data_IF_325907200460
#
_entry.id   IF_325907200460
#
_cell.length_a   1.000
_cell.length_b   1.000
_cell.length_c   1.000
_cell.angle_alpha   90.00
_cell.angle_beta   90.00
_cell.angle_gamma   90.00
#
_symmetry.space_group_name_H-M   'P 1'
#
loop_
_entity.id
_entity.type
_entity.pdbx_description
1 polymer ?
2 polymer ?
3 non-polymer ?
4 water ?
#
# COMPACT_ATOMS: atom_id res chain seq x y z
N UNK A 6 -8.97 -0.12 -3.46
CA UNK A 6 -7.81 -0.68 -4.13
C UNK A 6 -6.76 -1.12 -3.10
N UNK A 7 -5.57 -1.43 -3.58
CA UNK A 7 -4.46 -1.84 -2.73
C UNK A 7 -3.18 -1.85 -3.56
N UNK A 8 -2.12 -1.22 -3.06
CA UNK A 8 -0.97 -0.94 -3.92
C UNK A 8 -0.60 -2.19 -4.69
N UNK A 9 -0.26 -2.05 -5.97
CA UNK A 9 -0.02 -3.17 -6.91
C UNK A 9 1.22 -4.00 -6.62
N UNK A 10 2.16 -3.49 -5.82
CA UNK A 10 3.38 -4.23 -5.53
C UNK A 10 3.23 -5.07 -4.26
N UNK A 11 2.08 -4.93 -3.62
CA UNK A 11 1.79 -5.65 -2.38
C UNK A 11 0.80 -6.79 -2.64
N UNK A 12 0.19 -6.78 -3.82
CA UNK A 12 -0.71 -7.86 -4.24
C UNK A 12 -0.24 -9.26 -3.86
N UNK A 13 1.01 -9.62 -4.23
CA UNK A 13 1.42 -11.01 -3.99
C UNK A 13 1.31 -11.45 -2.52
N UNK A 14 1.22 -10.49 -1.59
CA UNK A 14 1.03 -10.83 -0.17
C UNK A 14 -0.39 -11.36 0.07
N UNK A 15 -1.27 -11.08 -0.89
CA UNK A 15 -2.68 -11.48 -0.81
C UNK A 15 -2.92 -12.84 -1.47
N UNK A 16 -3.28 -13.81 -0.64
CA UNK A 16 -3.63 -15.14 -1.14
C UNK A 16 -4.47 -15.14 -2.42
N UNK A 17 -5.48 -14.28 -2.50
CA UNK A 17 -6.39 -14.35 -3.66
C UNK A 17 -5.72 -13.78 -4.88
N UNK A 18 -4.89 -12.77 -4.71
CA UNK A 18 -4.11 -12.38 -5.86
C UNK A 18 -3.27 -13.54 -6.41
N UNK A 19 -2.72 -14.34 -5.50
CA UNK A 19 -1.77 -15.37 -5.88
C UNK A 19 -2.54 -16.45 -6.66
N UNK A 20 -3.63 -16.92 -6.08
CA UNK A 20 -4.52 -17.85 -6.76
C UNK A 20 -4.80 -17.35 -8.15
N UNK A 21 -5.14 -16.07 -8.23
CA UNK A 21 -5.54 -15.47 -9.49
C UNK A 21 -4.48 -15.70 -10.56
N UNK A 22 -3.21 -15.81 -10.17
CA UNK A 22 -2.14 -16.02 -11.16
C UNK A 22 -2.21 -17.37 -11.91
N UNK A 23 -2.91 -18.35 -11.34
CA UNK A 23 -2.88 -19.67 -11.96
C UNK A 23 -3.82 -19.74 -13.14
N UNK A 24 -3.24 -19.68 -14.34
CA UNK A 24 -4.03 -19.59 -15.56
C UNK A 24 -4.45 -20.98 -15.97
N UNK A 25 -3.64 -21.60 -16.81
CA UNK A 25 -3.92 -22.97 -17.22
C UNK A 25 -3.19 -23.99 -16.35
N UNK A 26 -3.24 -23.78 -15.04
CA UNK A 26 -2.65 -24.75 -14.12
C UNK A 26 -3.38 -26.08 -14.25
N UNK A 27 -2.61 -27.16 -14.48
CA UNK A 27 -3.23 -28.45 -14.76
C UNK A 27 -3.72 -29.17 -13.50
N UNK A 28 -3.06 -28.98 -12.36
CA UNK A 28 -3.45 -29.72 -11.17
C UNK A 28 -4.58 -29.06 -10.41
N UNK A 29 -5.78 -29.60 -10.63
CA UNK A 29 -6.98 -29.07 -9.98
C UNK A 29 -7.56 -30.11 -9.02
N UNK A 30 -8.88 -30.24 -9.03
CA UNK A 30 -9.58 -31.08 -8.05
C UNK A 30 -9.02 -32.50 -7.98
N UNK A 31 -8.87 -33.02 -6.77
CA UNK A 31 -8.28 -34.32 -6.57
C UNK A 31 -6.77 -34.28 -6.35
N UNK A 32 -6.07 -33.36 -7.02
CA UNK A 32 -4.64 -33.13 -6.83
C UNK A 32 -4.38 -32.41 -5.53
N UNK A 33 -3.16 -32.53 -5.01
CA UNK A 33 -2.81 -31.85 -3.76
C UNK A 33 -2.13 -30.49 -4.00
N UNK A 34 -1.60 -30.26 -5.20
CA UNK A 34 -1.11 -28.94 -5.54
C UNK A 34 -2.11 -28.15 -6.37
N UNK A 35 -3.32 -27.97 -5.83
CA UNK A 35 -4.31 -27.09 -6.47
C UNK A 35 -3.83 -25.63 -6.40
N UNK A 36 -4.27 -24.80 -7.34
CA UNK A 36 -3.97 -23.36 -7.31
C UNK A 36 -4.12 -22.83 -5.88
N UNK A 37 -5.18 -23.25 -5.23
CA UNK A 37 -5.46 -22.81 -3.89
C UNK A 37 -4.35 -23.14 -2.91
N UNK A 38 -3.90 -24.40 -2.93
CA UNK A 38 -2.90 -24.86 -1.97
C UNK A 38 -1.54 -24.23 -2.27
N UNK A 39 -1.35 -23.93 -3.55
CA UNK A 39 -0.14 -23.33 -4.05
C UNK A 39 -0.06 -21.90 -3.48
N UNK A 40 -1.15 -21.16 -3.60
CA UNK A 40 -1.26 -19.81 -3.11
C UNK A 40 -1.07 -19.84 -1.61
N UNK A 41 -1.73 -20.77 -0.94
CA UNK A 41 -1.57 -20.83 0.49
C UNK A 41 -0.08 -20.97 0.79
N UNK A 42 0.62 -21.69 -0.09
CA UNK A 42 2.05 -21.95 0.04
C UNK A 42 2.92 -20.72 -0.30
N UNK A 43 2.34 -19.73 -0.96
CA UNK A 43 3.11 -18.57 -1.34
C UNK A 43 3.49 -18.53 -2.80
N UNK A 44 3.05 -19.52 -3.58
CA UNK A 44 3.45 -19.58 -4.99
C UNK A 44 2.60 -18.74 -5.92
N UNK A 45 3.27 -18.18 -6.91
CA UNK A 45 2.61 -17.48 -7.99
C UNK A 45 2.98 -18.23 -9.26
N UNK A 46 2.06 -18.31 -10.20
CA UNK A 46 2.32 -19.07 -11.40
C UNK A 46 2.97 -18.14 -12.39
N UNK A 47 4.15 -18.49 -12.86
CA UNK A 47 4.85 -17.64 -13.80
C UNK A 47 5.39 -18.49 -14.94
N UNK A 48 4.46 -18.98 -15.78
CA UNK A 48 4.70 -19.99 -16.82
C UNK A 48 5.33 -19.42 -18.06
N UNK A 49 6.40 -20.07 -18.52
CA UNK A 49 6.86 -19.84 -19.87
C UNK A 49 6.50 -21.06 -20.69
N UNK A 50 6.61 -20.94 -22.01
CA UNK A 50 6.33 -22.07 -22.86
C UNK A 50 7.32 -23.20 -22.60
N UNK A 51 8.56 -22.83 -22.27
CA UNK A 51 9.60 -23.82 -22.01
C UNK A 51 9.34 -24.64 -20.74
N UNK A 52 8.70 -24.00 -19.77
CA UNK A 52 8.26 -24.68 -18.55
C UNK A 52 6.92 -24.10 -18.10
N UNK A 53 5.84 -24.66 -18.62
CA UNK A 53 4.47 -24.16 -18.44
C UNK A 53 3.95 -24.34 -17.02
N UNK A 54 4.69 -25.06 -16.17
CA UNK A 54 4.23 -25.30 -14.80
C UNK A 54 5.13 -24.60 -13.77
N UNK A 55 5.74 -23.50 -14.19
CA UNK A 55 6.71 -22.78 -13.37
C UNK A 55 6.02 -21.98 -12.29
N UNK A 56 6.32 -22.30 -11.04
CA UNK A 56 5.75 -21.56 -9.93
C UNK A 56 6.89 -20.96 -9.12
N UNK A 57 6.63 -19.79 -8.53
CA UNK A 57 7.67 -19.03 -7.85
C UNK A 57 7.17 -18.39 -6.56
N UNK A 58 7.91 -18.57 -5.47
CA UNK A 58 7.59 -17.89 -4.25
C UNK A 58 7.74 -16.37 -4.40
N UNK A 59 6.68 -15.63 -4.13
CA UNK A 59 6.69 -14.17 -4.32
C UNK A 59 7.64 -13.51 -3.31
N UNK A 60 7.78 -14.15 -2.16
CA UNK A 60 8.70 -13.74 -1.12
C UNK A 60 10.19 -14.05 -1.28
N UNK A 61 10.51 -15.32 -1.62
CA UNK A 61 11.89 -15.77 -1.77
C UNK A 61 12.34 -15.98 -3.18
N UNK A 62 11.39 -15.97 -4.08
CA UNK A 62 11.66 -15.92 -5.48
C UNK A 62 12.20 -17.22 -5.97
N UNK A 63 12.24 -18.19 -5.09
CA UNK A 63 12.68 -19.51 -5.42
C UNK A 63 11.69 -20.02 -6.43
N UNK A 64 12.19 -20.63 -7.49
CA UNK A 64 11.38 -21.08 -8.63
C UNK A 64 11.36 -22.60 -8.70
N UNK A 65 10.17 -23.16 -8.89
CA UNK A 65 9.97 -24.60 -8.88
C UNK A 65 9.10 -25.07 -10.04
N UNK A 66 9.59 -26.11 -10.73
CA UNK A 66 8.92 -26.73 -11.86
C UNK A 66 8.82 -28.24 -11.63
N UNK A 67 8.30 -28.97 -12.61
CA UNK A 67 8.21 -30.41 -12.48
C UNK A 67 7.23 -30.81 -11.39
N UNK A 68 6.16 -30.03 -11.26
CA UNK A 68 5.11 -30.35 -10.31
C UNK A 68 4.44 -31.66 -10.67
N UNK A 69 4.09 -32.45 -9.67
CA UNK A 69 3.27 -33.64 -9.85
C UNK A 69 2.08 -33.55 -8.92
N UNK A 70 0.97 -34.21 -9.28
CA UNK A 70 -0.31 -34.01 -8.59
C UNK A 70 -0.26 -34.22 -7.07
N UNK A 71 0.59 -35.13 -6.60
CA UNK A 71 0.65 -35.44 -5.17
C UNK A 71 1.55 -34.46 -4.39
N UNK A 72 2.29 -33.62 -5.12
CA UNK A 72 3.14 -32.63 -4.47
C UNK A 72 2.31 -31.74 -3.54
N UNK A 73 2.66 -31.73 -2.26
CA UNK A 73 2.12 -30.77 -1.31
C UNK A 73 2.98 -29.49 -1.30
N UNK A 74 2.47 -28.41 -1.92
CA UNK A 74 3.29 -27.27 -2.32
C UNK A 74 4.02 -26.67 -1.13
N UNK A 75 3.51 -26.92 0.06
CA UNK A 75 4.07 -26.37 1.27
C UNK A 75 5.33 -27.13 1.64
N UNK A 76 5.25 -28.45 1.57
CA UNK A 76 6.39 -29.30 1.89
C UNK A 76 7.47 -29.10 0.84
N UNK A 77 7.07 -29.00 -0.42
CA UNK A 77 8.00 -28.64 -1.47
C UNK A 77 8.65 -27.29 -1.14
N UNK A 78 7.90 -26.39 -0.53
CA UNK A 78 8.44 -25.09 -0.20
C UNK A 78 9.51 -25.24 0.87
N UNK A 79 9.15 -25.84 2.00
CA UNK A 79 10.12 -26.08 3.06
C UNK A 79 11.34 -26.82 2.51
N UNK A 80 11.11 -27.73 1.58
CA UNK A 80 12.17 -28.56 1.05
C UNK A 80 13.19 -27.75 0.24
N UNK A 81 12.70 -26.94 -0.70
CA UNK A 81 13.56 -26.29 -1.67
C UNK A 81 13.97 -24.86 -1.29
N UNK A 82 13.45 -24.38 -0.17
CA UNK A 82 13.83 -23.07 0.33
C UNK A 82 13.46 -22.99 1.79
N UNK A 83 14.24 -23.68 2.60
CA UNK A 83 13.96 -23.84 4.03
C UNK A 83 13.96 -22.51 4.80
N UNK A 84 14.64 -21.50 4.27
CA UNK A 84 14.82 -20.26 5.02
C UNK A 84 13.87 -19.13 4.66
N UNK A 85 12.76 -19.46 4.02
CA UNK A 85 11.83 -18.43 3.56
C UNK A 85 10.94 -17.93 4.70
N UNK A 86 11.10 -16.66 5.05
CA UNK A 86 10.40 -16.04 6.18
C UNK A 86 8.89 -16.10 6.06
N UNK A 87 8.39 -16.17 4.83
CA UNK A 87 6.96 -16.38 4.61
C UNK A 87 6.42 -17.64 5.30
N UNK A 88 7.14 -18.75 5.14
CA UNK A 88 6.81 -20.00 5.82
C UNK A 88 6.53 -19.83 7.30
N UNK A 89 7.27 -18.93 7.92
CA UNK A 89 7.14 -18.65 9.35
C UNK A 89 5.87 -17.87 9.64
N UNK A 90 5.50 -17.01 8.71
CA UNK A 90 4.28 -16.24 8.87
C UNK A 90 3.12 -17.18 9.12
N UNK A 91 2.57 -17.15 10.32
CA UNK A 91 1.45 -18.03 10.62
C UNK A 91 0.10 -17.32 10.76
N UNK A 92 0.11 -15.98 10.74
CA UNK A 92 -1.15 -15.24 10.76
C UNK A 92 -1.70 -15.05 9.35
N UNK A 93 -3.01 -14.83 9.25
CA UNK A 93 -3.57 -14.34 7.99
C UNK A 93 -3.10 -12.88 7.76
N UNK A 94 -3.07 -12.48 6.49
CA UNK A 94 -2.52 -11.19 6.14
C UNK A 94 -3.10 -10.03 7.00
N UNK A 95 -4.42 -9.94 7.09
CA UNK A 95 -5.06 -8.84 7.80
C UNK A 95 -4.95 -8.93 9.31
N UNK A 96 -4.41 -10.04 9.81
CA UNK A 96 -4.14 -10.16 11.23
C UNK A 96 -2.74 -9.63 11.48
N UNK A 97 -1.98 -9.46 10.42
CA UNK A 97 -0.63 -8.90 10.55
C UNK A 97 -0.68 -7.43 10.98
N UNK A 98 0.30 -7.05 11.77
CA UNK A 98 0.55 -5.67 12.10
C UNK A 98 1.24 -4.98 10.92
N UNK A 99 1.09 -3.66 10.82
CA UNK A 99 1.75 -2.92 9.75
C UNK A 99 3.24 -2.94 9.91
N UNK A 100 3.69 -2.95 11.16
CA UNK A 100 5.10 -3.07 11.43
C UNK A 100 5.62 -4.41 10.94
N UNK A 101 5.02 -5.48 11.43
CA UNK A 101 5.32 -6.82 10.96
C UNK A 101 5.28 -6.83 9.44
N UNK A 102 4.21 -6.29 8.86
CA UNK A 102 4.10 -6.30 7.42
C UNK A 102 5.31 -5.67 6.78
N UNK A 103 5.73 -4.52 7.29
CA UNK A 103 6.84 -3.80 6.67
C UNK A 103 8.17 -4.48 6.93
N UNK A 104 8.27 -5.21 8.04
CA UNK A 104 9.45 -6.01 8.29
C UNK A 104 9.55 -7.02 7.15
N UNK A 105 8.49 -7.82 7.00
CA UNK A 105 8.41 -8.83 5.96
C UNK A 105 8.76 -8.26 4.61
N UNK A 106 8.15 -7.13 4.27
CA UNK A 106 8.31 -6.59 2.93
C UNK A 106 9.73 -6.11 2.73
N UNK A 107 10.45 -5.95 3.84
CA UNK A 107 11.82 -5.46 3.78
C UNK A 107 12.68 -6.65 3.43
N UNK A 108 12.49 -7.73 4.18
CA UNK A 108 13.19 -8.96 3.86
C UNK A 108 12.96 -9.41 2.43
N UNK A 109 11.82 -9.08 1.87
CA UNK A 109 11.48 -9.58 0.55
C UNK A 109 12.20 -8.76 -0.48
N UNK A 110 12.35 -7.48 -0.21
CA UNK A 110 13.06 -6.62 -1.14
C UNK A 110 14.53 -6.99 -1.16
N UNK A 111 15.03 -7.44 0.00
CA UNK A 111 16.38 -8.00 0.07
C UNK A 111 16.46 -9.39 -0.61
N UNK A 112 15.52 -10.28 -0.34
CA UNK A 112 15.53 -11.57 -1.04
C UNK A 112 15.60 -11.33 -2.54
N UNK A 113 14.84 -10.35 -3.01
CA UNK A 113 14.81 -10.00 -4.41
C UNK A 113 16.19 -9.58 -4.90
N UNK A 114 16.88 -8.77 -4.11
CA UNK A 114 18.23 -8.35 -4.47
C UNK A 114 19.21 -9.54 -4.50
N UNK A 115 19.26 -10.33 -3.43
CA UNK A 115 20.00 -11.60 -3.48
C UNK A 115 19.79 -12.36 -4.78
N UNK A 116 18.53 -12.49 -5.20
CA UNK A 116 18.13 -13.28 -6.37
C UNK A 116 18.74 -12.75 -7.66
N UNK A 117 18.55 -11.46 -7.91
CA UNK A 117 19.19 -10.78 -9.03
C UNK A 117 20.72 -10.96 -8.99
N UNK A 118 21.30 -10.91 -7.80
CA UNK A 118 22.74 -11.09 -7.69
C UNK A 118 23.07 -12.48 -8.19
N UNK A 119 22.45 -13.47 -7.57
CA UNK A 119 22.66 -14.86 -7.95
C UNK A 119 22.46 -15.08 -9.45
N UNK A 120 21.52 -14.36 -10.04
CA UNK A 120 21.33 -14.47 -11.47
C UNK A 120 22.51 -13.91 -12.22
N UNK A 121 22.91 -12.69 -11.85
CA UNK A 121 23.96 -11.99 -12.57
C UNK A 121 25.23 -12.79 -12.56
N UNK A 122 25.46 -13.49 -11.45
CA UNK A 122 26.63 -14.32 -11.27
C UNK A 122 26.58 -15.53 -12.19
N UNK A 123 25.36 -16.03 -12.43
CA UNK A 123 25.16 -17.21 -13.27
C UNK A 123 25.36 -16.82 -14.71
N UNK A 124 24.85 -15.67 -15.09
CA UNK A 124 25.10 -15.13 -16.42
C UNK A 124 26.59 -14.89 -16.65
N UNK A 125 27.30 -14.56 -15.57
CA UNK A 125 28.70 -14.19 -15.69
C UNK A 125 29.52 -15.45 -15.96
N UNK A 126 29.32 -16.48 -15.14
CA UNK A 126 29.99 -17.75 -15.33
C UNK A 126 29.66 -18.34 -16.69
N UNK A 127 28.44 -18.13 -17.14
CA UNK A 127 28.05 -18.68 -18.42
C UNK A 127 28.91 -18.11 -19.53
N UNK A 128 28.99 -16.78 -19.61
CA UNK A 128 29.78 -16.12 -20.64
C UNK A 128 31.27 -16.45 -20.51
N UNK A 129 31.74 -16.65 -19.29
CA UNK A 129 33.13 -17.01 -19.10
C UNK A 129 33.39 -18.36 -19.78
N UNK A 130 32.53 -19.35 -19.54
CA UNK A 130 32.64 -20.66 -20.17
C UNK A 130 32.77 -20.50 -21.68
N UNK A 131 31.93 -19.64 -22.24
CA UNK A 131 31.97 -19.49 -23.68
C UNK A 131 33.35 -19.03 -24.07
N UNK A 132 33.84 -18.03 -23.36
CA UNK A 132 35.12 -17.42 -23.64
C UNK A 132 36.27 -18.42 -23.53
N UNK A 133 36.27 -19.18 -22.46
CA UNK A 133 37.30 -20.15 -22.28
C UNK A 133 37.25 -21.18 -23.39
N UNK A 134 36.06 -21.62 -23.76
CA UNK A 134 35.92 -22.59 -24.83
C UNK A 134 36.42 -22.04 -26.15
N UNK A 135 36.06 -20.81 -26.45
CA UNK A 135 36.51 -20.20 -27.69
C UNK A 135 38.04 -20.14 -27.68
N UNK A 136 38.61 -19.84 -26.52
CA UNK A 136 40.05 -19.66 -26.44
C UNK A 136 40.80 -20.98 -26.64
N UNK A 137 40.27 -22.06 -26.09
CA UNK A 137 40.87 -23.38 -26.31
C UNK A 137 40.83 -23.73 -27.79
N UNK A 138 39.68 -23.49 -28.42
CA UNK A 138 39.52 -23.72 -29.84
C UNK A 138 40.56 -22.93 -30.63
N UNK A 139 41.03 -21.83 -30.06
CA UNK A 139 42.06 -21.03 -30.71
C UNK A 139 43.48 -21.49 -30.33
N UNK A 140 43.65 -21.97 -29.11
CA UNK A 140 44.97 -22.34 -28.61
C UNK A 140 45.54 -23.57 -29.32
N UNK B 6 9.50 1.28 1.62
CA UNK B 6 8.85 2.36 0.89
C UNK B 6 7.34 2.29 1.03
N UNK B 7 6.73 3.38 1.46
CA UNK B 7 5.29 3.44 1.63
C UNK B 7 4.63 4.09 0.43
N UNK B 8 3.73 3.37 -0.25
CA UNK B 8 3.08 3.89 -1.45
C UNK B 8 2.60 5.31 -1.20
N UNK B 9 2.79 6.20 -2.18
CA UNK B 9 2.60 7.64 -2.02
C UNK B 9 1.22 8.02 -1.48
N UNK B 10 0.22 7.21 -1.75
CA UNK B 10 -1.15 7.56 -1.38
C UNK B 10 -1.44 7.27 0.10
N UNK B 11 -0.55 6.53 0.74
CA UNK B 11 -0.80 6.12 2.11
C UNK B 11 0.07 6.93 3.08
N UNK B 12 0.97 7.71 2.49
CA UNK B 12 1.82 8.63 3.22
C UNK B 12 1.06 9.42 4.29
N UNK B 13 -0.09 10.02 3.92
CA UNK B 13 -0.73 10.92 4.90
C UNK B 13 -1.08 10.21 6.20
N UNK B 14 -1.12 8.89 6.16
CA UNK B 14 -1.35 8.13 7.39
C UNK B 14 -0.15 8.23 8.32
N UNK B 15 0.98 8.68 7.77
CA UNK B 15 2.23 8.76 8.52
C UNK B 15 2.47 10.10 9.16
N UNK B 16 2.47 10.13 10.48
CA UNK B 16 2.74 11.35 11.21
C UNK B 16 3.86 12.15 10.55
N UNK B 17 4.98 11.48 10.31
CA UNK B 17 6.18 12.16 9.82
C UNK B 17 5.89 12.86 8.51
N UNK B 18 5.18 12.16 7.64
CA UNK B 18 4.84 12.74 6.37
C UNK B 18 4.00 13.98 6.57
N UNK B 19 3.20 13.98 7.63
CA UNK B 19 2.26 15.06 7.81
C UNK B 19 3.02 16.29 8.27
N UNK B 20 3.93 16.11 9.24
CA UNK B 20 4.78 17.20 9.69
C UNK B 20 5.53 17.80 8.50
N UNK B 21 6.25 16.93 7.80
CA UNK B 21 7.02 17.32 6.63
C UNK B 21 6.20 18.12 5.64
N UNK B 22 4.88 18.05 5.75
CA UNK B 22 3.99 18.75 4.84
C UNK B 22 3.97 20.25 5.14
N UNK B 23 4.50 20.62 6.29
CA UNK B 23 4.39 21.98 6.75
C UNK B 23 5.56 22.84 6.32
N UNK B 24 5.25 23.83 5.49
CA UNK B 24 6.28 24.71 5.00
C UNK B 24 6.01 26.14 5.45
N UNK B 25 6.99 26.74 6.10
CA UNK B 25 6.82 28.11 6.49
C UNK B 25 5.55 28.22 7.28
N UNK B 26 5.33 27.29 8.18
CA UNK B 26 4.11 27.34 8.95
C UNK B 26 4.32 28.35 10.06
N UNK B 27 3.53 29.40 10.08
CA UNK B 27 3.83 30.49 10.99
C UNK B 27 3.84 30.12 12.45
N UNK B 28 2.88 29.39 12.98
CA UNK B 28 2.94 29.16 14.40
C UNK B 28 4.13 28.25 14.64
N UNK B 29 4.67 28.27 15.85
CA UNK B 29 5.85 27.46 16.16
C UNK B 29 6.12 27.23 17.62
N UNK B 30 7.33 26.79 17.93
CA UNK B 30 7.65 26.46 19.30
C UNK B 30 7.34 27.67 20.14
N UNK B 31 6.76 27.41 21.30
CA UNK B 31 6.22 28.43 22.16
C UNK B 31 4.74 28.49 21.86
N UNK B 32 4.32 27.87 20.77
CA UNK B 32 2.90 27.85 20.44
C UNK B 32 2.27 26.46 20.52
N UNK B 33 1.05 26.43 21.03
CA UNK B 33 0.23 25.23 21.25
C UNK B 33 -0.03 24.43 19.97
N UNK B 34 -0.26 25.13 18.88
CA UNK B 34 -0.51 24.51 17.59
C UNK B 34 0.77 24.41 16.75
N UNK B 35 1.76 23.71 17.28
CA UNK B 35 2.98 23.40 16.54
C UNK B 35 2.71 22.47 15.37
N UNK B 36 3.58 22.50 14.36
CA UNK B 36 3.50 21.52 13.27
C UNK B 36 3.41 20.10 13.82
N UNK B 37 4.26 19.78 14.78
CA UNK B 37 4.26 18.46 15.40
C UNK B 37 2.88 18.10 15.96
N UNK B 38 2.22 19.04 16.61
CA UNK B 38 0.93 18.77 17.25
C UNK B 38 -0.22 18.80 16.25
N UNK B 39 0.01 19.46 15.11
CA UNK B 39 -0.91 19.47 13.99
C UNK B 39 -0.95 18.10 13.29
N UNK B 40 0.22 17.61 12.89
CA UNK B 40 0.35 16.27 12.34
C UNK B 40 -0.32 15.29 13.28
N UNK B 41 0.01 15.37 14.57
CA UNK B 41 -0.53 14.40 15.53
C UNK B 41 -2.05 14.41 15.48
N UNK B 42 -2.61 15.60 15.21
CA UNK B 42 -4.04 15.79 15.13
C UNK B 42 -4.60 15.37 13.77
N UNK B 43 -3.72 15.01 12.84
CA UNK B 43 -4.16 14.53 11.54
C UNK B 43 -4.12 15.51 10.39
N UNK B 44 -3.66 16.75 10.63
CA UNK B 44 -3.67 17.80 9.61
C UNK B 44 -2.48 17.80 8.68
N UNK B 45 -2.71 18.20 7.43
CA UNK B 45 -1.61 18.54 6.55
C UNK B 45 -1.67 20.03 6.21
N UNK B 46 -0.51 20.60 5.93
CA UNK B 46 -0.44 21.99 5.52
C UNK B 46 -0.66 22.09 4.02
N UNK B 47 -1.85 22.54 3.62
CA UNK B 47 -2.12 22.77 2.20
C UNK B 47 -2.24 24.26 1.94
N UNK B 48 -1.13 24.99 2.13
CA UNK B 48 -1.12 26.45 2.13
C UNK B 48 -1.39 26.96 0.74
N UNK B 49 -2.19 28.01 0.65
CA UNK B 49 -2.45 28.66 -0.62
C UNK B 49 -1.89 30.08 -0.56
N UNK B 50 -1.55 30.66 -1.71
CA UNK B 50 -1.03 32.03 -1.74
C UNK B 50 -1.96 32.96 -0.96
N UNK B 51 -3.25 32.63 -0.97
CA UNK B 51 -4.24 33.30 -0.15
C UNK B 51 -3.80 33.31 1.32
N UNK B 52 -3.90 32.16 1.97
CA UNK B 52 -3.43 32.02 3.33
C UNK B 52 -2.55 30.79 3.50
N UNK B 53 -1.22 31.01 3.59
CA UNK B 53 -0.29 29.92 3.88
C UNK B 53 -0.46 29.43 5.32
N UNK B 54 -1.72 29.30 5.75
CA UNK B 54 -2.05 28.63 7.01
C UNK B 54 -3.23 27.66 6.82
N UNK B 55 -3.50 27.31 5.56
CA UNK B 55 -4.51 26.32 5.23
C UNK B 55 -4.06 24.93 5.69
N UNK B 56 -4.86 24.32 6.56
CA UNK B 56 -4.62 22.94 6.98
C UNK B 56 -5.86 22.10 6.75
N UNK B 57 -5.64 20.83 6.48
CA UNK B 57 -6.71 19.90 6.21
C UNK B 57 -6.45 18.58 6.88
N UNK B 58 -7.49 18.01 7.46
CA UNK B 58 -7.40 16.68 8.00
C UNK B 58 -7.29 15.69 6.84
N UNK B 59 -6.21 14.92 6.81
CA UNK B 59 -5.99 13.99 5.70
C UNK B 59 -7.09 12.95 5.65
N UNK B 60 -7.74 12.71 6.79
CA UNK B 60 -8.72 11.66 6.94
C UNK B 60 -10.19 12.05 6.65
N UNK B 61 -10.69 13.14 7.23
CA UNK B 61 -12.06 13.63 6.96
C UNK B 61 -12.09 14.80 6.00
N UNK B 62 -10.93 15.41 5.77
CA UNK B 62 -10.82 16.41 4.71
C UNK B 62 -11.40 17.75 5.16
N UNK B 63 -11.90 17.77 6.39
CA UNK B 63 -12.30 19.03 7.00
C UNK B 63 -11.15 20.01 6.79
N UNK B 64 -11.49 21.25 6.45
CA UNK B 64 -10.48 22.26 6.17
C UNK B 64 -10.58 23.43 7.13
N UNK B 65 -9.44 23.97 7.54
CA UNK B 65 -9.38 24.97 8.59
C UNK B 65 -8.19 25.88 8.36
N UNK B 66 -8.44 27.18 8.31
CA UNK B 66 -7.39 28.19 8.35
C UNK B 66 -7.73 29.14 9.48
N UNK B 67 -6.93 30.18 9.65
CA UNK B 67 -7.18 31.14 10.71
C UNK B 67 -6.87 30.54 12.07
N UNK B 68 -5.69 29.96 12.17
CA UNK B 68 -5.29 29.26 13.38
C UNK B 68 -4.81 30.24 14.43
N UNK B 69 -5.04 29.91 15.70
CA UNK B 69 -4.56 30.70 16.82
C UNK B 69 -3.58 29.90 17.67
N UNK B 70 -2.50 30.55 18.11
CA UNK B 70 -1.32 29.90 18.69
C UNK B 70 -1.65 29.09 19.94
N UNK B 71 -2.80 29.32 20.55
CA UNK B 71 -3.16 28.59 21.75
C UNK B 71 -4.22 27.55 21.41
N UNK B 72 -4.69 27.59 20.17
CA UNK B 72 -5.54 26.53 19.62
C UNK B 72 -4.88 25.17 19.80
N UNK B 73 -5.62 24.25 20.37
CA UNK B 73 -5.18 22.88 20.49
C UNK B 73 -5.71 22.14 19.27
N UNK B 74 -4.82 21.81 18.33
CA UNK B 74 -5.22 21.15 17.07
C UNK B 74 -6.19 19.98 17.29
N UNK B 75 -5.99 19.21 18.35
CA UNK B 75 -6.87 18.08 18.65
C UNK B 75 -8.24 18.59 19.08
N UNK B 76 -8.25 19.56 20.00
CA UNK B 76 -9.48 20.18 20.46
C UNK B 76 -10.19 20.81 19.26
N UNK B 77 -9.44 21.57 18.45
CA UNK B 77 -10.03 22.19 17.26
C UNK B 77 -10.58 21.17 16.27
N UNK B 78 -9.93 20.01 16.17
CA UNK B 78 -10.40 18.92 15.32
C UNK B 78 -11.69 18.31 15.82
N UNK B 79 -11.75 18.01 17.10
CA UNK B 79 -12.91 17.37 17.64
C UNK B 79 -14.11 18.26 17.50
N UNK B 80 -13.92 19.53 17.78
CA UNK B 80 -15.03 20.45 17.72
C UNK B 80 -15.58 20.56 16.32
N UNK B 81 -14.69 20.73 15.36
CA UNK B 81 -15.10 20.83 13.97
C UNK B 81 -15.61 19.59 13.24
N UNK B 82 -15.00 18.45 13.48
CA UNK B 82 -15.42 17.21 12.84
C UNK B 82 -15.53 16.13 13.86
N UNK B 83 -16.47 16.29 14.77
CA UNK B 83 -16.69 15.34 15.85
C UNK B 83 -16.64 13.88 15.41
N UNK B 84 -17.21 13.59 14.24
CA UNK B 84 -17.31 12.22 13.76
C UNK B 84 -16.23 11.80 12.78
N UNK B 85 -14.98 12.11 13.10
CA UNK B 85 -13.87 11.76 12.25
C UNK B 85 -13.21 10.55 12.87
N UNK B 86 -13.16 9.44 12.12
CA UNK B 86 -12.67 8.18 12.66
C UNK B 86 -11.24 8.29 13.17
N UNK B 87 -10.42 9.07 12.47
CA UNK B 87 -9.05 9.30 12.89
C UNK B 87 -8.95 9.57 14.38
N UNK B 88 -9.85 10.41 14.86
CA UNK B 88 -9.87 10.81 16.26
C UNK B 88 -9.98 9.62 17.18
N UNK B 89 -10.66 8.59 16.72
CA UNK B 89 -10.77 7.35 17.49
C UNK B 89 -9.45 6.59 17.50
N UNK B 90 -8.65 6.74 16.45
CA UNK B 90 -7.43 5.95 16.34
C UNK B 90 -6.47 6.30 17.45
N UNK B 91 -6.22 5.33 18.32
CA UNK B 91 -5.38 5.56 19.48
C UNK B 91 -4.03 4.82 19.39
N UNK B 92 -3.95 3.86 18.48
CA UNK B 92 -2.70 3.13 18.31
C UNK B 92 -1.75 3.87 17.36
N UNK B 93 -0.45 3.65 17.52
CA UNK B 93 0.51 4.14 16.54
C UNK B 93 0.23 3.45 15.20
N UNK B 94 0.70 4.04 14.11
CA UNK B 94 0.47 3.48 12.78
C UNK B 94 0.95 2.01 12.65
N UNK B 95 2.25 1.80 12.85
CA UNK B 95 2.82 0.46 12.79
C UNK B 95 2.15 -0.47 13.80
N UNK B 96 1.42 0.11 14.74
CA UNK B 96 0.75 -0.69 15.76
C UNK B 96 -0.57 -1.19 15.21
N UNK B 97 -1.03 -0.54 14.15
CA UNK B 97 -2.32 -0.88 13.53
C UNK B 97 -2.27 -2.23 12.84
N UNK B 98 -3.41 -2.90 12.78
CA UNK B 98 -3.54 -4.15 12.05
C UNK B 98 -3.90 -3.88 10.59
N UNK B 99 -3.47 -4.76 9.69
CA UNK B 99 -3.72 -4.58 8.27
C UNK B 99 -5.22 -4.46 8.03
N UNK B 100 -6.01 -5.17 8.83
CA UNK B 100 -7.44 -5.09 8.73
C UNK B 100 -7.87 -3.71 9.16
N UNK B 101 -7.60 -3.41 10.44
CA UNK B 101 -7.84 -2.09 11.00
C UNK B 101 -7.50 -1.01 9.98
N UNK B 102 -6.27 -1.03 9.48
CA UNK B 102 -5.85 -0.10 8.45
C UNK B 102 -6.72 -0.08 7.21
N UNK B 103 -6.92 -1.25 6.60
CA UNK B 103 -7.76 -1.34 5.42
C UNK B 103 -9.14 -0.76 5.68
N UNK B 104 -9.67 -1.02 6.87
CA UNK B 104 -10.95 -0.46 7.25
C UNK B 104 -10.87 1.08 7.28
N UNK B 105 -9.79 1.62 7.86
CA UNK B 105 -9.62 3.07 7.90
C UNK B 105 -9.47 3.67 6.53
N UNK B 106 -8.70 3.02 5.66
CA UNK B 106 -8.47 3.60 4.34
C UNK B 106 -9.74 3.63 3.48
N UNK B 107 -10.69 2.75 3.77
CA UNK B 107 -11.97 2.74 3.05
C UNK B 107 -12.82 3.87 3.54
N UNK B 108 -13.03 3.90 4.86
CA UNK B 108 -13.54 5.08 5.53
C UNK B 108 -13.07 6.38 4.87
N UNK B 109 -11.76 6.54 4.69
CA UNK B 109 -11.22 7.80 4.15
C UNK B 109 -11.67 8.06 2.71
N UNK B 110 -11.56 7.07 1.85
CA UNK B 110 -11.99 7.21 0.47
C UNK B 110 -13.48 7.56 0.43
N UNK B 111 -14.21 6.97 1.36
CA UNK B 111 -15.61 7.27 1.52
C UNK B 111 -15.76 8.76 1.86
N UNK B 112 -15.02 9.24 2.86
CA UNK B 112 -15.14 10.65 3.25
C UNK B 112 -14.79 11.53 2.09
N UNK B 113 -13.83 11.08 1.30
CA UNK B 113 -13.37 11.85 0.16
C UNK B 113 -14.51 12.07 -0.83
N UNK B 114 -15.24 11.01 -1.18
CA UNK B 114 -16.35 11.16 -2.10
C UNK B 114 -17.46 12.03 -1.50
N UNK B 115 -17.84 11.74 -0.26
CA UNK B 115 -18.84 12.55 0.43
C UNK B 115 -18.49 14.03 0.37
N UNK B 116 -17.19 14.32 0.42
CA UNK B 116 -16.72 15.70 0.34
C UNK B 116 -16.96 16.23 -1.05
N UNK B 117 -16.49 15.49 -2.03
CA UNK B 117 -16.53 15.94 -3.41
C UNK B 117 -17.95 16.15 -3.91
N UNK B 118 -18.84 15.21 -3.59
CA UNK B 118 -20.21 15.30 -4.08
C UNK B 118 -20.89 16.49 -3.40
N UNK B 119 -20.67 16.64 -2.10
CA UNK B 119 -21.07 17.85 -1.39
C UNK B 119 -20.70 19.11 -2.16
N UNK B 120 -19.54 19.11 -2.80
CA UNK B 120 -19.14 20.27 -3.60
C UNK B 120 -19.98 20.40 -4.85
N UNK B 121 -20.12 19.28 -5.57
CA UNK B 121 -20.92 19.19 -6.78
C UNK B 121 -22.31 19.77 -6.55
N UNK B 122 -23.01 19.23 -5.55
CA UNK B 122 -24.31 19.69 -5.11
C UNK B 122 -24.36 21.23 -4.97
N UNK B 123 -23.54 21.78 -4.08
CA UNK B 123 -23.54 23.22 -3.85
C UNK B 123 -23.29 24.02 -5.14
N UNK B 124 -22.35 23.55 -5.93
CA UNK B 124 -22.08 24.16 -7.22
C UNK B 124 -23.33 24.12 -8.10
N UNK B 125 -23.97 22.97 -8.14
CA UNK B 125 -25.16 22.81 -8.97
C UNK B 125 -26.25 23.78 -8.58
N UNK B 126 -26.57 23.81 -7.29
CA UNK B 126 -27.58 24.72 -6.77
C UNK B 126 -27.31 26.16 -7.17
N UNK B 127 -26.05 26.55 -7.08
CA UNK B 127 -25.67 27.91 -7.46
C UNK B 127 -25.99 28.16 -8.93
N UNK B 128 -25.65 27.20 -9.78
CA UNK B 128 -25.99 27.28 -11.18
C UNK B 128 -27.51 27.31 -11.35
N UNK B 129 -28.19 26.57 -10.49
CA UNK B 129 -29.64 26.49 -10.65
C UNK B 129 -30.22 27.87 -10.34
N UNK B 130 -29.70 28.52 -9.29
CA UNK B 130 -30.18 29.87 -8.94
C UNK B 130 -29.94 30.88 -10.06
N UNK B 131 -28.77 30.87 -10.67
CA UNK B 131 -28.51 31.82 -11.74
C UNK B 131 -29.48 31.61 -12.91
N UNK B 132 -29.73 30.35 -13.23
CA UNK B 132 -30.65 30.06 -14.32
C UNK B 132 -32.07 30.51 -14.03
N UNK B 133 -32.55 30.24 -12.82
CA UNK B 133 -33.91 30.64 -12.48
C UNK B 133 -34.07 32.16 -12.53
N UNK B 134 -33.14 32.87 -11.88
CA UNK B 134 -33.12 34.32 -11.91
C UNK B 134 -33.25 34.85 -13.33
N UNK B 135 -32.42 34.32 -14.22
CA UNK B 135 -32.40 34.82 -15.60
C UNK B 135 -33.72 34.56 -16.32
N UNK B 136 -34.37 33.43 -16.01
CA UNK B 136 -35.66 33.12 -16.61
C UNK B 136 -36.73 34.06 -16.05
N UNK B 137 -36.66 34.30 -14.75
CA UNK B 137 -37.55 35.26 -14.12
C UNK B 137 -37.43 36.66 -14.75
N UNK B 138 -36.22 37.20 -14.79
CA UNK B 138 -36.02 38.50 -15.41
C UNK B 138 -36.64 38.55 -16.80
N UNK B 139 -36.58 37.44 -17.52
CA UNK B 139 -37.19 37.36 -18.85
C UNK B 139 -38.71 37.42 -18.82
N UNK B 140 -39.31 36.95 -17.73
CA UNK B 140 -40.77 37.02 -17.58
C UNK B 140 -41.21 38.48 -17.48
N UNK B 141 -40.38 39.27 -16.81
CA UNK B 141 -40.59 40.71 -16.67
C UNK B 141 -40.12 41.49 -17.89
N UNK C 1 8.07 -31.69 -7.19
CA UNK C 1 8.58 -30.53 -7.93
C UNK C 1 10.07 -30.33 -7.66
N UNK C 2 10.73 -29.58 -8.54
CA UNK C 2 12.18 -29.46 -8.46
C UNK C 2 12.63 -28.06 -8.86
N UNK C 3 13.75 -27.62 -8.28
CA UNK C 3 14.37 -26.34 -8.61
C UNK C 3 14.43 -26.13 -10.11
N UNK C 4 14.29 -24.89 -10.56
CA UNK C 4 14.21 -24.62 -11.99
C UNK C 4 15.48 -25.04 -12.73
N UNK C 5 15.38 -25.12 -14.06
CA UNK C 5 16.51 -25.34 -14.96
C UNK C 5 17.87 -25.05 -14.31
N UNK D 1 -10.35 26.98 15.36
CA UNK D 1 -10.25 27.95 14.28
C UNK D 1 -11.48 27.89 13.41
N UNK D 2 -11.34 28.24 12.15
CA UNK D 2 -12.51 28.34 11.30
C UNK D 2 -12.48 27.59 9.97
N UNK D 3 -13.64 27.03 9.64
CA UNK D 3 -13.85 26.28 8.40
C UNK D 3 -13.64 27.17 7.25
N UNK D 4 -13.02 26.66 6.22
CA UNK D 4 -12.61 27.51 5.12
C UNK D 4 -13.78 28.15 4.44
N UNK D 5 -13.56 29.34 3.89
CA UNK D 5 -14.58 30.05 3.15
C UNK D 5 -15.98 29.57 3.51
X LIG E 1 9.51 -18.66 -0.33
X LIG F 1 -10.48 14.48 10.59
#
# INVERSE_FOLDING_TARGET
GMGAPTLPPAWQPFLKDHRISTFKNWPFLEGCACTPERMAEAGFIHCPTENEPDLAQCFFCFKELEGWEPDDDPIEEHKKHSSGCAFLSVKKQFEELTLGEFLKLDRERAKNKIAKETNNKKKEFEETAKKVRRAIEQLAAMD
GMGAPTLPPAWQPFLKDHRISTFKNWPFLEGCACTPERMAEAGFIHCPTENEPDLAQCFFCFKELEGWEPDDDPIEEHKKHSSGCAFLSVKKQFEELTLGEFLKLDRERAKNKIAKETNNKKKEFEETAKKVRRAIEQLAAMD
ARTKQTARKSTGGKA
ARTKQTARKSTGGKA
ZN ZN
ZN ZN
#
